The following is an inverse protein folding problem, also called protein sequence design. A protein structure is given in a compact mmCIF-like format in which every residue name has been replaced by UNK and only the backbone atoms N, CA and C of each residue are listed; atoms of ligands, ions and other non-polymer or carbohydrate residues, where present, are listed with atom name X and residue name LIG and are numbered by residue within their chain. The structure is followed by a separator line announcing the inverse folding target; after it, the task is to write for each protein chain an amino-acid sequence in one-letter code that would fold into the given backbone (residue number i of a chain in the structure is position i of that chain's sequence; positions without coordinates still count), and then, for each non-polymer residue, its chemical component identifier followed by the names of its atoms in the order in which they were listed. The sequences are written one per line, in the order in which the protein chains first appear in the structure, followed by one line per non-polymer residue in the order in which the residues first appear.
data_IF_127018236553
#
_entry.id   IF_127018236553
#
_cell.length_a   1.000
_cell.length_b   1.000
_cell.length_c   1.000
_cell.angle_alpha   90.00
_cell.angle_beta   90.00
_cell.angle_gamma   90.00
#
_symmetry.space_group_name_H-M   'P 1'
#
loop_
_entity.id
_entity.type
_entity.pdbx_description
1 polymer ?
#
# COMPACT_ATOMS: atom_id res chain seq x y z
N UNK A 1 23.01 -22.61 25.69
CA UNK A 1 22.83 -23.44 24.57
C UNK A 1 22.00 -23.53 23.80
N UNK A 2 21.86 -23.48 22.19
CA UNK A 2 21.44 -24.03 21.35
C UNK A 2 20.64 -25.37 21.72
N UNK A 3 19.21 -25.79 21.45
CA UNK A 3 18.64 -26.57 21.53
C UNK A 3 19.18 -27.44 20.27
N UNK A 4 19.24 -28.99 20.43
CA UNK A 4 19.18 -29.99 19.50
C UNK A 4 17.87 -30.41 18.67
N UNK A 5 17.07 -30.34 19.25
CA UNK A 5 15.78 -30.39 18.76
C UNK A 5 14.55 -29.70 19.61
N UNK A 6 13.79 -29.25 18.79
CA UNK A 6 12.35 -28.74 19.15
C UNK A 6 10.68 -29.94 18.93
N UNK A 7 10.37 -29.84 20.36
CA UNK A 7 8.77 -30.66 19.76
C UNK A 7 7.87 -29.68 19.74
N UNK A 8 6.95 -29.63 18.63
CA UNK A 8 5.94 -29.17 18.39
C UNK A 8 4.66 -29.31 19.28
N UNK A 9 4.02 -28.34 20.64
CA UNK A 9 3.39 -28.86 21.08
C UNK A 9 1.73 -27.83 20.53
N UNK A 10 1.69 -26.91 19.82
CA UNK A 10 0.61 -26.57 19.64
C UNK A 10 0.33 -26.26 17.99
N UNK A 11 -0.32 -25.85 17.23
CA UNK A 11 -0.52 -25.07 16.17
C UNK A 11 -1.81 -24.80 15.93
N UNK A 12 -2.02 -23.52 16.03
CA UNK A 12 -3.07 -22.86 16.14
C UNK A 12 -3.56 -21.94 14.70
N UNK A 13 -3.92 -22.68 13.79
CA UNK A 13 -4.03 -21.59 12.24
C UNK A 13 -5.54 -20.34 12.03
N UNK A 14 -5.21 -19.50 11.62
CA UNK A 14 -6.29 -18.50 11.81
C UNK A 14 -6.50 -18.35 10.30
N UNK A 15 -7.90 -17.72 9.81
CA UNK A 15 -8.93 -18.18 8.80
C UNK A 15 -9.48 -19.30 8.62
N UNK A 16 -9.47 -19.05 7.22
CA UNK A 16 -9.73 -20.55 6.25
C UNK A 16 -9.20 -21.59 6.10
N UNK A 17 -9.02 -22.36 6.83
CA UNK A 17 -8.02 -23.79 6.91
C UNK A 17 -8.38 -24.65 5.91
N UNK A 18 -8.72 -24.45 4.43
CA UNK A 18 -8.71 -24.92 3.68
C UNK A 18 -7.95 -26.51 3.52
N UNK A 19 -7.69 -27.56 2.40
CA UNK A 19 -6.72 -28.83 2.33
C UNK A 19 -5.11 -28.30 2.12
N UNK A 20 -5.05 -28.78 3.76
CA UNK A 20 -3.41 -28.49 3.64
C UNK A 20 -3.01 -28.32 5.13
N UNK A 21 -1.64 -28.95 5.73
CA UNK A 21 -1.23 -28.64 7.01
C UNK A 21 -0.75 -27.07 7.16
N UNK A 22 -1.07 -26.27 8.69
CA UNK A 22 -0.34 -25.06 8.09
C UNK A 22 1.02 -24.75 8.26
N UNK A 23 1.97 -25.84 9.60
CA UNK A 23 3.07 -25.54 9.44
C UNK A 23 3.32 -26.84 8.43
N UNK A 24 4.53 -26.75 7.66
CA UNK A 24 5.65 -27.53 6.79
C UNK A 24 6.73 -27.87 7.35
N UNK A 25 7.08 -28.97 6.60
CA UNK A 25 8.83 -29.18 6.25
C UNK A 25 9.20 -29.80 5.44
N UNK A 26 10.00 -28.87 4.63
CA UNK A 26 10.51 -29.18 3.24
C UNK A 26 11.92 -30.50 3.65
N UNK A 27 11.73 -31.71 3.92
CA UNK A 27 12.41 -32.50 4.16
C UNK A 27 13.76 -32.63 3.10
N UNK A 28 13.92 -32.27 2.46
CA UNK A 28 14.73 -32.67 1.28
C UNK A 28 15.65 -31.22 0.88
N UNK A 29 14.82 -29.97 1.31
CA UNK A 29 15.91 -28.86 1.04
C UNK A 29 15.61 -27.93 -0.76
N UNK A 30 15.10 -29.10 -1.28
CA UNK A 30 15.21 -28.61 -2.65
C UNK A 30 14.20 -27.11 -3.32
N UNK A 31 13.66 -26.58 -2.23
CA UNK A 31 12.77 -25.70 -2.63
C UNK A 31 11.52 -26.02 -2.41
N UNK A 32 10.34 -25.44 -3.17
CA UNK A 32 8.84 -25.58 -2.90
C UNK A 32 7.97 -26.55 -3.22
N UNK A 33 8.88 -27.64 -3.42
CA UNK A 33 8.30 -29.38 -3.99
C UNK A 33 7.45 -29.98 -2.72
N UNK A 34 7.73 -31.02 -2.59
CA UNK A 34 6.62 -31.65 -1.82
C UNK A 34 7.09 -31.31 -0.19
N UNK A 35 6.56 -30.58 0.44
CA UNK A 35 6.50 -30.45 1.74
C UNK A 35 5.65 -31.19 2.58
N UNK A 36 6.10 -31.83 3.66
CA UNK A 36 5.51 -32.42 4.92
C UNK A 36 4.72 -31.75 5.48
N UNK A 37 3.47 -32.07 6.43
CA UNK A 37 2.71 -31.64 7.17
C UNK A 37 3.55 -32.12 8.59
N UNK A 38 3.90 -30.47 9.15
CA UNK A 38 4.09 -30.67 10.46
C UNK A 38 2.96 -31.06 11.64
N UNK A 39 2.78 -31.77 12.44
CA UNK A 39 1.90 -32.39 13.46
C UNK A 39 2.03 -31.94 14.54
N UNK A 40 0.95 -31.53 15.90
CA UNK A 40 1.31 -31.35 17.11
C UNK A 40 2.06 -33.13 17.45
N UNK A 41 3.00 -32.68 18.26
CA UNK A 41 3.65 -33.78 18.94
C UNK A 41 5.35 -34.37 18.18
N UNK A 42 5.37 -33.32 16.79
CA UNK A 42 6.45 -33.92 16.34
C UNK A 42 7.73 -33.74 16.86
N UNK A 43 8.87 -33.57 16.55
CA UNK A 43 10.58 -33.80 17.01
C UNK A 43 10.96 -32.96 15.42
N UNK A 44 11.49 -32.23 16.03
CA UNK A 44 12.10 -31.66 14.17
C UNK A 44 13.68 -31.18 14.80
N UNK A 45 14.60 -31.71 14.38
CA UNK A 45 15.71 -31.39 14.25
C UNK A 45 16.26 -29.98 14.32
N UNK A 46 17.40 -29.94 14.84
CA UNK A 46 18.34 -28.15 14.69
C UNK A 46 18.68 -28.46 12.78
N UNK A 47 18.81 -29.60 12.40
CA UNK A 47 19.28 -29.29 11.16
C UNK A 47 17.86 -29.04 10.38
N UNK A 48 16.99 -29.21 10.60
CA UNK A 48 15.60 -28.91 9.72
C UNK A 48 15.13 -27.57 10.10
N UNK A 49 15.63 -26.54 10.95
CA UNK A 49 14.85 -25.93 11.73
C UNK A 49 14.80 -24.31 10.63
N UNK A 50 15.76 -24.37 9.38
CA UNK A 50 15.29 -23.52 8.42
C UNK A 50 14.18 -24.11 7.51
N UNK A 51 14.44 -25.60 7.65
CA UNK A 51 13.36 -25.96 6.45
C UNK A 51 12.18 -26.03 7.25
N UNK A 52 11.58 -25.23 8.03
CA UNK A 52 9.86 -25.08 8.37
C UNK A 52 9.51 -23.89 7.60
N UNK A 53 8.22 -24.46 6.77
CA UNK A 53 7.74 -23.01 6.56
C UNK A 53 5.99 -23.31 7.16
N UNK A 54 5.52 -21.72 7.04
CA UNK A 54 3.93 -21.37 7.18
C UNK A 54 3.23 -21.77 5.81
N UNK A 55 2.23 -22.69 5.75
CA UNK A 55 1.59 -22.26 4.23
C UNK A 55 0.20 -21.63 4.88
N UNK A 56 0.82 -20.29 3.42
CA UNK A 56 -0.35 -18.70 3.81
C UNK A 56 -1.35 -19.04 2.40
N UNK A 57 -1.34 -20.37 2.08
CA UNK A 57 -2.66 -20.41 0.93
C UNK A 57 -3.64 -20.69 1.29
N UNK A 58 -3.42 -21.26 2.56
CA UNK A 58 -5.41 -21.42 3.07
C UNK A 58 -5.16 -20.79 4.53
N UNK A 59 -4.10 -19.73 5.01
CA UNK A 59 -4.29 -19.53 6.51
C UNK A 59 -4.10 -17.36 6.95
N UNK A 60 -4.60 -17.13 6.95
CA UNK A 60 -4.68 -15.61 7.45
C UNK A 60 -3.35 -15.61 8.83
N UNK A 61 -2.63 -16.59 8.77
CA UNK A 61 -1.75 -16.32 9.46
C UNK A 61 -2.33 -17.68 10.70
N UNK A 62 -1.75 -17.57 12.16
CA UNK A 62 -1.56 -18.01 12.80
C UNK A 62 -0.46 -18.13 14.24
N UNK A 63 -0.44 -19.31 14.86
CA UNK A 63 0.80 -19.21 15.92
C UNK A 63 1.15 -20.67 15.96
N UNK A 64 2.34 -20.99 16.32
CA UNK A 64 2.90 -22.67 16.65
C UNK A 64 3.87 -22.17 17.38
N UNK A 65 3.20 -22.82 18.61
CA UNK A 65 4.13 -23.47 20.30
C UNK A 65 5.15 -24.68 20.18
N UNK A 66 6.54 -24.49 20.51
CA UNK A 66 7.09 -25.46 20.51
C UNK A 66 8.40 -25.35 22.31
N UNK A 67 8.68 -26.55 22.61
CA UNK A 67 9.58 -26.84 23.70
C UNK A 67 10.67 -27.48 23.19
N UNK A 68 11.75 -26.66 23.69
CA UNK A 68 13.59 -26.62 23.20
C UNK A 68 13.46 -28.13 23.80
N UNK A 69 14.09 -28.83 23.14
CA UNK A 69 15.06 -30.43 23.77
C UNK A 69 16.36 -30.68 23.56
N UNK A 70 17.08 -30.99 24.56
CA UNK A 70 18.50 -31.44 24.52
C UNK A 70 18.81 -32.55 23.35
N UNK A 71 19.95 -33.13 23.33
CA UNK A 71 20.24 -34.11 22.35
C UNK A 71 19.69 -35.18 22.73
N UNK A 72 19.17 -35.66 23.80
CA UNK A 72 18.48 -37.11 24.06
C UNK A 72 16.86 -36.66 24.48
N UNK A 73 16.33 -35.45 23.22
CA UNK A 73 15.25 -35.09 22.98
C UNK A 73 14.18 -35.03 23.95
N UNK A 74 14.69 -34.62 25.49
CA UNK A 74 14.60 -34.08 27.06
C UNK A 74 14.31 -32.39 26.89
N UNK A 75 12.88 -32.19 27.22
CA UNK A 75 13.11 -30.93 27.68
C UNK A 75 14.51 -29.75 28.30
N UNK A 76 14.94 -29.06 27.73
CA UNK A 76 16.19 -28.36 28.77
C UNK A 76 15.80 -27.79 29.69
N UNK A 77 16.17 -28.03 30.87
CA UNK A 77 15.64 -27.51 32.40
C UNK A 77 16.05 -25.72 32.33
N UNK A 78 14.87 -25.22 32.54
CA UNK A 78 15.12 -24.17 32.63
C UNK A 78 14.39 -23.32 31.29
N UNK A 79 14.21 -24.15 30.25
CA UNK A 79 13.91 -23.54 29.15
C UNK A 79 12.31 -23.54 28.83
N UNK A 80 11.83 -22.30 28.72
CA UNK A 80 10.23 -22.24 28.55
C UNK A 80 9.91 -22.21 27.40
N UNK A 81 8.52 -22.69 27.30
CA UNK A 81 7.97 -22.90 26.19
C UNK A 81 7.78 -21.86 24.73
N UNK A 82 8.06 -21.66 23.66
CA UNK A 82 8.39 -20.67 23.18
C UNK A 82 6.98 -20.49 22.11
N UNK A 83 6.44 -19.52 21.66
CA UNK A 83 5.51 -19.41 20.44
C UNK A 83 6.01 -18.43 20.02
N UNK A 84 5.72 -18.65 18.36
CA UNK A 84 5.77 -18.29 17.21
C UNK A 84 4.48 -17.58 16.55
N UNK A 85 4.36 -16.45 15.99
CA UNK A 85 3.20 -16.09 15.38
C UNK A 85 3.55 -15.57 14.24
N UNK A 86 2.56 -15.85 13.03
CA UNK A 86 2.94 -16.11 12.26
C UNK A 86 1.49 -14.58 11.40
N UNK A 87 1.87 -13.81 11.12
CA UNK A 87 0.59 -12.76 10.35
C UNK A 87 1.22 -12.99 9.00
N UNK A 88 -0.35 -13.17 8.06
CA UNK A 88 -0.61 -12.62 6.82
C UNK A 88 -0.22 -11.27 6.58
N UNK A 89 0.22 -11.36 5.95
CA UNK A 89 0.22 -9.50 4.60
C UNK A 89 -0.42 -9.97 3.96
N UNK A 90 -1.81 -8.72 3.42
CA UNK A 90 -2.91 -8.37 2.19
C UNK A 90 -2.14 -8.76 0.97
N UNK A 91 -2.62 -9.10 0.08
CA UNK A 91 -1.99 -9.43 -1.11
C UNK A 91 -1.87 -7.39 -1.74
N UNK A 92 -0.52 -7.45 -2.39
CA UNK A 92 -0.13 -5.90 -3.12
C UNK A 92 -1.06 -5.99 -3.67
N UNK A 93 -1.67 -4.65 -3.50
CA UNK A 93 -2.60 -4.23 -4.37
C UNK A 93 -2.20 -3.77 -5.87
N UNK A 94 -3.22 -4.72 -6.94
CA UNK A 94 -2.27 -4.01 -8.43
C UNK A 94 -2.49 -2.61 -8.83
N UNK A 95 -1.60 -1.98 -8.85
CA UNK A 95 -1.59 -1.04 -9.96
C UNK A 95 -0.87 -0.99 -11.02
N UNK A 96 -1.25 -0.10 -12.12
CA UNK A 96 -1.30 0.40 -13.00
C UNK A 96 0.19 0.50 -13.53
N UNK A 97 1.09 -0.59 -14.26
CA UNK A 97 2.44 -0.06 -14.59
C UNK A 97 3.16 1.56 -14.77
N UNK A 98 2.57 1.76 -15.66
CA UNK A 98 2.34 3.43 -15.93
C UNK A 98 0.84 4.29 -15.93
N UNK A 99 1.02 5.32 -15.00
CA UNK A 99 -0.42 5.90 -15.00
C UNK A 99 -0.39 7.33 -15.89
N UNK A 100 -1.12 7.76 -16.59
CA UNK A 100 -1.65 9.22 -17.38
C UNK A 100 -1.13 10.62 -16.13
N UNK A 101 -0.65 11.54 -16.46
CA UNK A 101 -0.87 12.63 -15.80
C UNK A 101 -2.47 12.40 -15.70
N UNK A 102 -2.54 13.27 -14.44
CA UNK A 102 -3.89 13.95 -14.62
C UNK A 102 -4.35 15.02 -14.61
N UNK A 103 -5.01 15.70 -15.38
CA UNK A 103 -5.04 17.29 -16.46
C UNK A 103 -5.81 17.99 -15.55
N UNK A 104 -5.47 19.01 -14.98
CA UNK A 104 -6.73 20.06 -14.44
C UNK A 104 -5.94 21.53 -14.77
N UNK A 105 -7.47 22.12 -15.04
CA UNK A 105 -7.13 23.33 -15.47
C UNK A 105 -6.41 24.61 -14.48
N UNK A 106 -5.96 25.75 -15.05
CA UNK A 106 -5.32 26.54 -14.44
C UNK A 106 -6.43 27.16 -12.92
N UNK A 107 -5.80 27.57 -11.89
CA UNK A 107 -6.53 28.11 -10.81
C UNK A 107 -7.49 27.09 -10.74
N UNK A 108 -7.23 25.48 -10.42
CA UNK A 108 -8.84 25.07 -10.56
C UNK A 108 -7.86 23.77 -9.42
N UNK A 109 -9.04 23.05 -8.27
CA UNK A 109 -8.57 22.13 -7.34
C UNK A 109 -9.60 20.88 -8.41
N UNK A 110 -8.43 19.77 -8.28
CA UNK A 110 -9.03 18.83 -8.68
C UNK A 110 -8.83 17.57 -7.56
N UNK A 111 -10.37 17.16 -7.10
CA UNK A 111 -10.94 16.32 -6.75
C UNK A 111 -9.71 14.48 -6.91
N UNK A 112 -9.18 13.83 -6.18
CA UNK A 112 -8.67 12.67 -6.52
C UNK A 112 -9.36 12.23 -6.37
N UNK A 113 -9.80 10.76 -7.24
CA UNK A 113 -10.86 9.58 -7.05
C UNK A 113 -10.60 8.88 -6.52
N UNK A 114 -10.97 7.91 -5.49
CA UNK A 114 -11.18 6.88 -4.40
C UNK A 114 -10.23 5.73 -5.50
N UNK A 115 -10.21 5.39 -6.67
CA UNK A 115 -9.68 4.68 -7.65
C UNK A 115 -8.24 4.66 -8.03
N UNK A 116 -7.33 5.90 -7.62
CA UNK A 116 -6.41 6.26 -7.90
C UNK A 116 -5.42 5.33 -6.16
N UNK A 117 -5.99 5.45 -5.70
CA UNK A 117 -5.23 4.47 -4.37
C UNK A 117 -5.80 3.06 -4.27
N UNK A 118 -6.51 2.73 -5.01
CA UNK A 118 -7.59 1.36 -4.11
C UNK A 118 -6.81 0.22 -5.29
N UNK A 119 -5.80 0.16 -6.14
CA UNK A 119 -5.99 -0.51 -7.10
C UNK A 119 -6.74 -1.31 -8.24
N UNK A 120 -6.09 -1.92 -9.17
CA UNK A 120 -7.29 -2.34 -10.15
C UNK A 120 -8.54 -3.22 -9.80
N UNK A 121 -8.46 -3.72 -8.20
CA UNK A 121 -9.62 -4.78 -7.76
C UNK A 121 -9.72 -4.36 -6.11
N UNK A 122 -10.98 -4.43 -6.19
CA UNK A 122 -11.11 -3.76 -4.53
C UNK A 122 -10.91 -4.68 -3.30
N UNK A 123 -10.77 -6.03 -3.59
CA UNK A 123 -10.42 -7.19 -3.01
C UNK A 123 -9.06 -7.14 -2.14
N UNK A 124 -8.03 -6.14 -2.90
CA UNK A 124 -6.34 -5.96 -2.52
C UNK A 124 -6.45 -4.17 -2.02
N UNK A 125 -7.66 -3.70 -2.25
CA UNK A 125 -7.79 -2.10 -1.40
C UNK A 125 -6.67 -2.08 -0.31
N UNK A 126 -5.69 -1.02 -0.08
CA UNK A 126 -5.25 -0.77 1.21
C UNK A 126 -5.85 -0.02 2.03
N UNK A 127 -5.72 -0.36 2.99
CA UNK A 127 -6.41 -0.10 4.45
C UNK A 127 -6.15 1.79 4.50
N UNK A 128 -5.03 2.05 4.39
CA UNK A 128 -4.24 2.92 4.26
C UNK A 128 -3.27 3.30 3.10
N UNK A 129 -2.88 4.43 3.55
CA UNK A 129 -1.65 5.09 2.45
C UNK A 129 -0.87 6.27 3.64
N UNK A 130 0.62 5.82 3.45
CA UNK A 130 1.28 7.14 4.06
C UNK A 130 2.06 7.83 2.55
N UNK A 131 1.59 8.78 2.82
CA UNK A 131 2.21 10.30 1.79
C UNK A 131 3.97 10.12 2.18
N UNK A 132 4.69 9.55 1.22
CA UNK A 132 6.18 9.56 1.13
C UNK A 132 6.70 10.81 0.64
N UNK A 133 6.13 11.56 -0.17
CA UNK A 133 6.96 12.51 -0.75
C UNK A 133 5.59 13.59 -1.54
N UNK A 134 5.42 14.76 -1.73
CA UNK A 134 4.91 15.65 -2.29
C UNK A 134 5.67 16.95 -2.98
N UNK A 135 5.96 16.84 -4.45
CA UNK A 135 6.52 17.52 -5.40
C UNK A 135 5.93 18.69 -5.97
N UNK A 136 5.00 19.84 -5.68
CA UNK A 136 4.68 20.85 -6.36
C UNK A 136 6.02 21.50 -7.37
N UNK A 137 5.13 21.68 -9.03
CA UNK A 137 5.44 22.08 -9.60
C UNK A 137 5.22 23.63 -9.44
N UNK A 138 6.24 24.80 -9.97
CA UNK A 138 6.01 26.45 -10.29
C UNK A 138 5.88 27.20 -8.66
N UNK A 139 4.93 28.01 -8.66
CA UNK A 139 5.90 28.93 -7.56
C UNK A 139 4.33 28.51 -6.38
N UNK A 140 5.00 27.63 -5.72
CA UNK A 140 3.74 27.44 -4.36
C UNK A 140 3.61 28.53 -3.41
N UNK A 141 2.29 29.19 -3.62
CA UNK A 141 2.08 30.21 -3.25
C UNK A 141 1.22 30.17 -2.08
N UNK A 142 0.52 30.54 -1.17
CA UNK A 142 0.05 30.25 0.19
C UNK A 142 -1.36 29.25 0.18
N UNK A 143 -0.59 27.73 0.48
CA UNK A 143 -1.45 26.75 0.00
C UNK A 143 -0.79 25.71 0.32
N UNK A 144 -1.19 24.12 0.21
CA UNK A 144 -0.92 23.08 0.32
C UNK A 144 -1.29 22.83 -0.77
N UNK A 145 -0.23 21.95 -1.78
CA UNK A 145 -0.92 21.32 -3.19
C UNK A 145 -1.60 20.13 -3.10
N UNK A 146 -1.29 19.53 -2.10
CA UNK A 146 -2.32 18.03 -1.41
C UNK A 146 -2.96 18.69 -0.16
N UNK A 147 -4.42 18.11 -0.53
CA UNK A 147 -5.35 18.80 0.71
C UNK A 147 -6.07 17.41 0.93
N UNK A 148 -6.90 17.78 1.99
CA UNK A 148 -8.07 17.11 2.45
C UNK A 148 -9.06 17.56 2.64
N UNK A 149 -10.09 17.83 2.34
CA UNK A 149 -11.86 17.85 3.16
C UNK A 149 -12.17 16.53 3.88
N UNK A 150 -11.72 16.78 5.50
CA UNK A 150 -11.81 16.05 6.19
C UNK A 150 -13.24 15.81 7.18
N UNK A 151 -14.53 16.90 6.98
CA UNK A 151 -15.14 17.06 7.19
C UNK A 151 -16.62 16.00 6.08
N UNK A 152 -15.93 16.61 5.02
CA UNK A 152 -16.36 15.91 3.61
C UNK A 152 -17.93 16.76 3.38
N UNK A 153 -18.35 18.06 4.23
CA UNK A 153 -19.33 18.30 3.62
C UNK A 153 -19.64 19.89 2.15
N UNK A 154 -18.13 19.93 1.69
CA UNK A 154 -18.16 20.14 0.41
C UNK A 154 -16.84 20.96 0.06
N UNK A 155 -16.81 22.34 -0.49
CA UNK A 155 -16.13 23.08 0.16
C UNK A 155 -15.48 24.15 0.89
N UNK A 156 -15.48 23.39 2.03
CA UNK A 156 -14.80 23.77 3.21
C UNK A 156 -13.95 24.52 3.23
N UNK A 157 -12.88 24.27 4.33
CA UNK A 157 -11.13 24.96 4.78
C UNK A 157 -10.72 23.28 4.28
N UNK A 158 -10.60 23.00 3.15
CA UNK A 158 -9.59 21.45 3.24
C UNK A 158 -8.17 21.81 4.12
N UNK A 159 -8.00 21.20 5.01
CA UNK A 159 -6.08 20.94 5.52
C UNK A 159 -5.29 20.22 4.54
N UNK A 160 -4.18 20.95 4.89
CA UNK A 160 -2.99 20.61 4.46
C UNK A 160 -2.73 18.91 4.70
N UNK A 161 -2.39 18.26 3.59
CA UNK A 161 -1.33 17.07 3.51
C UNK A 161 -0.17 16.95 3.62
N UNK A 162 0.47 17.06 4.80
CA UNK A 162 2.18 16.43 4.28
C UNK A 162 2.47 15.24 4.39
N UNK A 163 3.88 15.54 3.79
CA UNK A 163 4.83 14.19 3.94
C UNK A 163 4.69 13.13 5.08
N UNK A 164 4.87 12.32 5.42
CA UNK A 164 4.43 10.93 6.38
C UNK A 164 3.51 11.23 6.84
N UNK A 165 2.17 11.46 6.56
CA UNK A 165 0.88 11.46 6.94
C UNK A 165 -0.01 10.16 6.37
N UNK A 166 -0.57 9.65 7.41
CA UNK A 166 -1.19 8.30 6.64
C UNK A 166 -2.57 9.15 6.63
N UNK A 167 -3.12 8.18 5.85
CA UNK A 167 -4.87 8.13 5.06
C UNK A 167 -5.69 7.49 4.97
N UNK A 168 -6.81 7.54 5.80
CA UNK A 168 -7.33 6.08 5.60
C UNK A 168 -8.31 5.51 4.70
N UNK A 169 -8.95 4.67 3.93
CA UNK A 169 -9.63 4.60 2.67
C UNK A 169 -10.62 5.33 3.22
N UNK A 170 -11.25 5.59 4.11
CA UNK A 170 -12.83 6.52 4.16
C UNK A 170 -12.40 7.60 3.50
N UNK A 171 -11.17 8.39 3.46
CA UNK A 171 -10.77 9.41 3.07
C UNK A 171 -10.18 9.38 1.77
N UNK A 172 -10.22 8.59 0.69
CA UNK A 172 -9.17 8.53 0.09
C UNK A 172 -10.02 9.21 -1.47
N UNK A 173 -11.12 9.51 -1.24
CA UNK A 173 -12.19 10.05 -2.09
C UNK A 173 -12.25 11.37 -1.63
N UNK A 174 -11.64 12.02 -0.54
CA UNK A 174 -11.70 13.35 -0.23
C UNK A 174 -10.59 14.07 -0.31
N UNK A 175 -9.42 13.39 -0.82
CA UNK A 175 -8.40 13.90 -1.03
C UNK A 175 -8.66 15.08 -2.66
N UNK A 176 -7.29 16.14 -2.65
CA UNK A 176 -7.50 17.49 -3.74
C UNK A 176 -5.89 17.53 -3.91
N UNK A 177 -6.20 17.99 -5.22
CA UNK A 177 -4.88 18.99 -5.51
C UNK A 177 -5.32 20.32 -6.05
N UNK A 178 -4.61 20.98 -5.66
CA UNK A 178 -5.04 22.78 -5.53
C UNK A 178 -3.20 23.31 -6.11
N UNK A 179 -4.19 23.95 -7.70
CA UNK A 179 -3.18 24.42 -8.39
C UNK A 179 -3.56 26.08 -8.41
N UNK A 180 -4.07 26.52 -7.53
CA UNK A 180 -3.91 27.94 -7.33
C UNK A 180 -2.49 28.62 -7.10
N UNK A 181 -2.03 27.88 -6.86
CA UNK A 181 -0.24 28.47 -7.16
C UNK A 181 0.82 27.13 -7.22
N UNK A 182 0.13 26.33 -8.12
CA UNK A 182 1.19 25.15 -8.65
C UNK A 182 0.98 25.07 -9.94
N UNK A 183 1.73 24.70 -10.71
CA UNK A 183 1.42 24.62 -12.25
C UNK A 183 1.60 22.75 -12.57
N UNK A 184 1.01 22.11 -11.63
CA UNK A 184 0.79 20.93 -11.69
C UNK A 184 2.29 20.59 -10.41
N UNK A 185 2.43 19.04 -10.54
CA UNK A 185 3.30 18.36 -9.63
C UNK A 185 2.70 16.80 -9.67
N UNK A 186 3.66 16.45 -8.38
CA UNK A 186 3.33 14.80 -8.01
C UNK A 186 3.60 14.14 -6.54
N UNK A 187 2.86 13.63 -6.67
CA UNK A 187 3.41 13.05 -4.95
C UNK A 187 3.02 11.63 -4.78
N UNK A 188 4.13 10.71 -4.50
CA UNK A 188 3.75 9.66 -4.08
C UNK A 188 3.31 9.40 -2.62
N UNK A 189 2.80 7.71 -2.36
CA UNK A 189 2.40 7.28 -1.22
C UNK A 189 2.91 5.87 -1.55
N UNK A 190 2.36 4.86 -0.36
CA UNK A 190 2.94 3.77 0.00
C UNK A 190 1.33 3.13 0.62
N UNK A 191 1.16 2.02 0.24
CA UNK A 191 0.23 1.26 0.26
C UNK A 191 0.37 0.50 1.84
N UNK A 192 -0.54 0.47 2.48
CA UNK A 192 -0.46 0.43 4.23
C UNK A 192 -1.78 -0.81 4.60
N UNK A 193 -1.65 -1.73 5.17
CA UNK A 193 -2.19 -2.70 5.88
C UNK A 193 -3.39 -2.20 6.71
N UNK A 194 -4.07 -2.73 7.66
CA UNK A 194 -4.93 -2.29 8.47
C UNK A 194 -4.02 -2.17 9.78
N UNK A 195 -2.79 -2.47 10.16
CA UNK A 195 -1.90 -1.82 11.15
C UNK A 195 -0.66 -0.84 10.54
N UNK A 196 -1.64 -0.05 9.93
CA UNK A 196 -0.83 0.79 8.77
C UNK A 196 1.16 -0.04 8.89
N UNK A 197 1.21 -1.14 8.71
CA UNK A 197 2.59 -1.46 7.90
C UNK A 197 2.55 -0.93 6.38
N UNK A 198 3.54 -1.28 5.68
CA UNK A 198 3.63 -1.31 4.40
C UNK A 198 3.59 -2.85 3.77
N UNK A 199 2.49 -2.89 3.45
CA UNK A 199 1.73 -4.02 2.54
C UNK A 199 3.29 -5.29 1.57
N UNK A 200 3.40 -5.93 2.19
CA UNK A 200 4.13 -6.75 1.17
C UNK A 200 4.06 -7.05 0.49
N UNK A 201 5.34 -6.41 -0.64
CA UNK A 201 5.39 -6.87 -1.87
C UNK A 201 4.92 -5.39 -2.88
N UNK A 202 4.17 -4.47 -2.22
CA UNK A 202 3.96 -2.90 -2.69
C UNK A 202 5.15 -2.52 -2.98
N UNK A 203 5.14 -1.78 -3.93
CA UNK A 203 6.02 -0.64 -4.18
C UNK A 203 5.15 0.85 -4.18
N UNK A 204 5.83 1.92 -3.67
CA UNK A 204 5.73 3.29 -3.31
C UNK A 204 5.01 3.79 -5.10
N UNK A 205 3.49 4.26 -5.03
CA UNK A 205 3.22 4.85 -5.89
C UNK A 205 3.16 6.22 -6.14
N UNK A 206 3.45 6.41 -7.54
CA UNK A 206 3.62 8.06 -7.82
C UNK A 206 2.19 8.30 -8.90
N UNK A 207 1.47 9.48 -8.28
CA UNK A 207 0.69 10.01 -9.48
C UNK A 207 1.35 11.76 -9.78
N UNK A 208 1.07 11.69 -11.27
CA UNK A 208 1.67 13.21 -11.46
C UNK A 208 0.56 13.86 -11.65
N UNK A 209 0.20 15.09 -11.70
CA UNK A 209 -0.79 16.44 -11.78
C UNK A 209 -0.19 17.01 -13.00
N UNK A 210 -0.92 17.22 -14.02
CA UNK A 210 -0.17 17.99 -15.25
C UNK A 210 -1.68 19.49 -15.10
N UNK A 211 -1.18 20.55 -14.67
CA UNK A 211 -2.00 21.80 -15.42
C UNK A 211 -1.83 22.38 -16.88
N UNK A 212 -3.05 22.53 -17.54
CA UNK A 212 -3.51 23.10 -18.60
C UNK A 212 -3.65 24.16 -18.34
N UNK A 213 -2.86 24.88 -19.56
CA UNK A 213 -3.26 26.96 -19.70
C UNK A 213 -4.15 27.09 -19.15
N UNK A 214 -4.70 28.43 -18.51
CA UNK A 214 -5.90 28.80 -19.30
C UNK A 214 -6.32 29.06 -20.54
N UNK A 215 -7.44 29.01 -20.69
CA UNK A 215 -7.79 29.44 -22.68
C UNK A 215 -7.46 30.59 -22.67
N UNK A 216 -6.90 31.30 -23.72
CA UNK A 216 -6.87 32.66 -23.77
C UNK A 216 -8.16 33.05 -23.89
N UNK A 217 -8.35 34.32 -23.11
CA UNK A 217 -9.56 35.37 -23.08
C UNK A 217 -9.82 35.48 -24.48
N UNK A 218 -10.11 35.17 -25.07
CA UNK A 218 -10.75 35.97 -26.71
C UNK A 218 -12.19 37.07 -26.04
N UNK A 219 -12.44 38.08 -26.52
CA UNK A 219 -13.72 38.13 -26.14
C UNK A 219 -14.79 37.77 -27.44
N UNK A 220 -16.20 37.09 -26.53
CA UNK A 220 -17.19 36.63 -27.28
C UNK A 220 -17.63 37.10 -28.81
N UNK A 221 -17.26 38.36 -29.02
CA UNK A 221 -17.87 38.80 -29.94
C UNK A 221 -16.34 40.07 -30.52
N UNK A 222 -16.14 39.70 -31.60
CA UNK A 222 -14.63 40.90 -31.95
C UNK A 222 -15.96 41.91 -32.69
N UNK A 223 -16.02 43.01 -32.69
CA UNK A 223 -16.01 44.03 -33.61
C UNK A 223 -15.76 43.42 -34.94
N UNK A 224 -16.25 43.86 -36.07
CA UNK A 224 -15.99 43.38 -37.48
C UNK A 224 -14.85 44.67 -37.68
N UNK A 225 -13.89 43.82 -38.06
CA UNK A 225 -12.67 44.72 -38.76
C UNK A 225 -13.42 45.65 -40.02
N UNK A 226 -13.79 46.72 -39.91
CA UNK A 226 -13.73 47.45 -41.44
C UNK A 226 -12.78 48.12 -41.67
N UNK A 227 -12.37 48.11 -43.34
CA UNK A 227 -11.63 48.46 -43.91
C UNK A 227 -12.35 49.05 -44.87
N UNK A 228 -11.64 50.51 -45.18
CA UNK A 228 -12.05 50.92 -46.60
C UNK A 228 -11.88 50.74 -47.55
N UNK A 229 -12.20 51.04 -48.57
CA UNK A 229 -12.81 50.53 -50.03
C UNK A 229 -10.71 51.04 -50.53
N UNK A 230 -10.12 50.19 -51.07
CA UNK A 230 -8.99 50.31 -51.60
C UNK A 230 -7.72 50.18 -50.72
N UNK A 231 -8.41 49.81 -49.33
CA UNK A 231 -7.11 49.62 -48.44
C UNK A 231 -6.66 48.08 -48.16
N UNK A 232 -5.85 47.84 -47.63
CA UNK A 232 -5.74 46.76 -46.89
C UNK A 232 -5.47 46.50 -45.48
N UNK A 233 -6.34 45.77 -44.63
CA UNK A 233 -5.88 45.72 -43.27
C UNK A 233 -4.77 45.02 -42.55
N UNK A 234 -3.77 45.26 -42.57
CA UNK A 234 -2.53 45.19 -41.75
C UNK A 234 -2.54 44.48 -40.13
#
# INVERSE_FOLDING_TARGET
KAPAFIRIEKITPQGDTGTGASLQRDADGDGPGASTAVSEGDVISAADFGKLSWNAAHNDGGSFRFVPLDANQKPILGASAQTITVSESPAAPDYPAAREPLSVAHDQTLTLGQELFTGSTSSKAPAFIRIDKITPNGDTGAGAALQRDADGDGPGAPTAVSEGDIISAADFGKLSWNTAHNDGGSFSFMPLDANQKPILGASPQTITVSESPAAPDYPAAREPLAVAHDQTLT
#
